data_IF_817979087637
#
_entry.id   IF_817979087637
#
_cell.length_a   1.000
_cell.length_b   1.000
_cell.length_c   1.000
_cell.angle_alpha   90.00
_cell.angle_beta   90.00
_cell.angle_gamma   90.00
#
_symmetry.space_group_name_H-M   'P 1'
#
loop_
_entity.id
_entity.type
_entity.pdbx_description
1 polymer ?
#
# COMPACT_ATOMS: atom_id res chain seq x y z
N UNK A 1 -10.42 5.19 -0.95
CA UNK A 1 -11.09 3.85 0.06
C UNK A 1 -11.53 4.69 1.04
N UNK A 2 -12.65 4.98 1.26
CA UNK A 2 -13.23 4.72 2.85
C UNK A 2 -13.99 4.05 3.62
N UNK A 3 -13.41 4.11 4.54
CA UNK A 3 -13.94 2.65 5.89
C UNK A 3 -15.09 3.39 6.73
N UNK A 4 -16.23 2.80 6.96
CA UNK A 4 -17.02 2.68 8.03
C UNK A 4 -17.05 1.67 9.00
N UNK A 5 -17.00 2.11 9.87
CA UNK A 5 -16.82 0.97 11.16
C UNK A 5 -17.16 1.75 12.52
N UNK A 6 -17.71 0.77 13.23
CA UNK A 6 -17.76 1.54 15.18
C UNK A 6 -16.60 1.47 15.62
N UNK A 7 -17.04 2.94 16.65
CA UNK A 7 -15.61 3.33 17.86
C UNK A 7 -15.59 1.66 18.35
N UNK A 8 -16.44 1.04 19.35
CA UNK A 8 -16.46 -0.01 19.71
C UNK A 8 -15.53 -1.06 19.04
N UNK A 9 -15.07 -0.97 17.47
CA UNK A 9 -14.52 -2.07 16.64
C UNK A 9 -15.41 -3.49 16.37
N UNK A 10 -17.04 -3.49 17.08
CA UNK A 10 -17.57 -4.17 16.59
C UNK A 10 -18.29 -4.01 15.32
N UNK A 11 -18.77 -5.38 14.28
CA UNK A 11 -19.52 -5.37 12.94
C UNK A 11 -20.63 -4.27 13.18
N UNK A 12 -20.86 -3.84 12.00
CA UNK A 12 -22.09 -2.93 11.96
C UNK A 12 -22.90 -3.92 12.24
N UNK A 13 -23.95 -3.17 12.41
CA UNK A 13 -25.52 -3.72 12.67
C UNK A 13 -25.91 -4.07 11.31
N UNK A 14 -27.23 -5.08 11.16
CA UNK A 14 -28.07 -4.75 10.07
C UNK A 14 -28.83 -3.68 9.95
N UNK A 15 -29.07 -3.19 10.70
CA UNK A 15 -30.05 -1.93 10.57
C UNK A 15 -29.02 -0.62 10.02
N UNK A 16 -27.85 -0.54 10.67
CA UNK A 16 -27.24 0.32 10.33
C UNK A 16 -26.48 0.30 8.80
N UNK A 17 -26.54 -0.62 8.66
CA UNK A 17 -25.91 -1.23 7.08
C UNK A 17 -27.15 -0.94 5.67
N UNK A 18 -28.49 -0.62 6.25
CA UNK A 18 -29.31 -0.14 5.56
C UNK A 18 -29.19 1.02 5.28
N UNK A 19 -28.28 2.10 5.96
CA UNK A 19 -28.13 2.90 5.44
C UNK A 19 -27.15 3.58 4.36
N UNK A 20 -26.99 4.20 3.60
CA UNK A 20 -26.17 4.88 2.66
C UNK A 20 -25.19 5.78 2.74
N UNK A 21 -24.20 5.52 2.76
CA UNK A 21 -22.84 6.72 3.02
C UNK A 21 -23.07 7.66 1.74
N UNK A 22 -23.54 9.34 2.52
CA UNK A 22 -23.50 9.95 1.74
C UNK A 22 -22.26 10.93 1.66
N UNK A 23 -21.48 11.02 -0.03
CA UNK A 23 -20.24 11.74 -0.21
C UNK A 23 -20.49 13.07 -1.24
N UNK A 24 -20.15 13.87 -0.17
CA UNK A 24 -20.64 15.26 -0.64
C UNK A 24 -18.87 15.70 -1.46
N UNK A 25 -18.89 15.87 -2.49
CA UNK A 25 -17.62 16.28 -3.34
C UNK A 25 -17.71 17.66 -3.27
N UNK A 26 -16.26 18.51 -3.32
CA UNK A 26 -16.23 20.22 -3.58
C UNK A 26 -14.72 19.69 -4.27
N UNK A 27 -15.16 20.94 -5.41
CA UNK A 27 -13.78 20.31 -6.61
C UNK A 27 -13.49 22.42 -6.26
N UNK A 28 -12.34 22.67 -5.97
CA UNK A 28 -11.98 23.86 -5.83
C UNK A 28 -10.97 24.13 -6.72
N UNK A 29 -11.04 25.19 -7.27
CA UNK A 29 -10.17 25.66 -8.85
C UNK A 29 -9.45 26.81 -8.42
N UNK A 30 -9.16 27.21 -7.43
CA UNK A 30 -8.25 28.37 -6.72
C UNK A 30 -7.90 27.63 -5.25
N UNK A 31 -6.39 27.74 -5.21
CA UNK A 31 -5.72 27.47 -4.07
C UNK A 31 -5.30 28.27 -3.15
N UNK A 32 -6.19 29.43 -2.71
CA UNK A 32 -5.56 30.27 -1.57
C UNK A 32 -5.91 29.36 -0.55
N UNK A 33 -4.64 29.72 -0.01
CA UNK A 33 -5.01 28.71 1.32
C UNK A 33 -4.92 30.39 2.43
N UNK A 34 -6.37 29.98 2.93
CA UNK A 34 -7.29 30.36 4.07
C UNK A 34 -7.00 29.61 5.14
N UNK A 35 -6.05 29.58 5.97
CA UNK A 35 -6.26 29.09 7.58
C UNK A 35 -7.91 30.01 8.17
N UNK A 36 -8.43 29.27 7.69
CA UNK A 36 -9.98 30.29 8.01
C UNK A 36 -10.53 29.06 9.38
N UNK A 37 -10.14 29.17 10.55
CA UNK A 37 -10.75 28.17 11.14
C UNK A 37 -12.46 29.02 11.65
N UNK A 38 -12.89 29.91 11.39
CA UNK A 38 -14.12 31.09 10.69
C UNK A 38 -14.18 31.55 9.51
N UNK A 39 -14.45 31.67 9.14
CA UNK A 39 -15.74 31.95 8.58
C UNK A 39 -15.97 31.61 6.79
N UNK A 40 -17.40 30.97 7.18
CA UNK A 40 -18.55 30.10 6.26
C UNK A 40 -18.98 31.66 5.40
N UNK A 41 -18.89 32.46 4.68
CA UNK A 41 -19.10 33.79 4.05
C UNK A 41 -18.64 34.01 3.13
N UNK A 42 -18.53 32.96 2.08
CA UNK A 42 -18.64 33.91 0.56
C UNK A 42 -17.72 32.92 0.11
N UNK A 43 -18.91 31.55 -0.48
CA UNK A 43 -18.71 30.74 -1.42
C UNK A 43 -19.26 31.16 -2.87
N UNK A 44 -18.56 31.28 -3.65
CA UNK A 44 -18.85 31.55 -5.11
C UNK A 44 -18.66 30.12 -5.47
N UNK A 45 -19.94 29.69 -6.52
CA UNK A 45 -19.72 28.82 -7.18
C UNK A 45 -18.90 27.51 -7.25
N UNK A 46 -19.33 26.47 -6.31
CA UNK A 46 -18.64 25.15 -6.31
C UNK A 46 -20.05 24.49 -6.37
N UNK A 47 -20.44 23.84 -7.11
CA UNK A 47 -21.49 22.82 -6.90
C UNK A 47 -21.05 21.86 -6.56
N UNK A 48 -21.17 21.50 -5.07
CA UNK A 48 -21.49 20.25 -4.44
C UNK A 48 -21.67 19.14 -4.75
N UNK A 49 -21.11 18.55 -5.37
CA UNK A 49 -21.55 16.94 -6.31
C UNK A 49 -21.92 15.76 -5.06
N UNK A 50 -23.09 15.63 -4.75
CA UNK A 50 -23.54 14.10 -3.75
C UNK A 50 -23.43 12.80 -4.56
N UNK A 51 -23.12 12.12 -3.98
CA UNK A 51 -23.02 10.42 -4.33
C UNK A 51 -23.78 9.53 -2.90
N UNK A 52 -24.35 8.88 -3.83
CA UNK A 52 -24.60 7.74 -2.37
C UNK A 52 -24.44 6.40 -2.55
N UNK A 53 -23.01 5.40 -1.59
CA UNK A 53 -23.00 4.43 -1.45
C UNK A 53 -23.53 3.61 -0.44
N UNK A 54 -24.03 2.23 -1.03
CA UNK A 54 -24.22 1.65 0.10
C UNK A 54 -23.29 0.86 0.65
N UNK A 55 -23.15 0.44 1.92
CA UNK A 55 -22.28 0.12 3.00
C UNK A 55 -22.14 -1.43 2.91
N UNK A 56 -20.98 -2.24 2.64
CA UNK A 56 -20.65 -3.56 2.48
C UNK A 56 -20.60 -4.14 3.72
N UNK A 57 -20.76 -5.39 4.13
CA UNK A 57 -20.47 -6.14 5.58
C UNK A 57 -19.21 -5.81 5.70
N UNK A 58 -18.01 -5.86 5.38
CA UNK A 58 -16.69 -5.29 5.59
C UNK A 58 -16.54 -3.80 5.85
N UNK A 59 -17.71 -3.09 5.61
CA UNK A 59 -17.36 -1.65 5.57
C UNK A 59 -16.62 -0.60 4.64
N UNK A 60 -15.93 -1.27 4.29
CA UNK A 60 -15.07 -0.67 3.02
C UNK A 60 -15.86 -0.37 1.73
N UNK A 61 -15.59 0.79 1.42
CA UNK A 61 -16.31 1.28 0.23
C UNK A 61 -15.48 1.92 -0.76
N UNK A 62 -15.24 1.20 -1.54
CA UNK A 62 -14.82 1.99 -3.18
C UNK A 62 -15.22 3.43 -3.86
N UNK A 63 -14.68 4.30 -3.52
CA UNK A 63 -15.14 5.39 -4.18
C UNK A 63 -14.47 5.46 -5.15
N UNK A 64 -15.26 5.83 -6.53
CA UNK A 64 -14.11 6.42 -7.90
C UNK A 64 -15.32 7.95 -7.98
N UNK A 65 -14.14 9.20 -8.35
CA UNK A 65 -14.82 10.24 -8.52
C UNK A 65 -14.26 10.90 -9.65
N UNK A 66 -14.90 11.05 -10.49
CA UNK A 66 -14.64 12.13 -11.88
C UNK A 66 -13.78 13.37 -11.09
N UNK A 67 -12.78 14.17 -12.03
CA UNK A 67 -12.34 15.29 -11.29
C UNK A 67 -12.28 16.11 -12.36
N UNK A 68 -12.82 17.36 -12.60
CA UNK A 68 -12.68 18.23 -13.76
C UNK A 68 -11.22 19.36 -14.05
N UNK A 69 -10.27 18.93 -14.89
CA UNK A 69 -8.82 19.24 -15.51
C UNK A 69 -8.11 20.17 -14.49
N UNK A 70 -9.21 21.38 -13.97
CA UNK A 70 -9.15 22.97 -13.29
C UNK A 70 -9.14 22.88 -11.91
N UNK A 71 -9.28 21.17 -11.50
CA UNK A 71 -9.41 21.36 -9.58
C UNK A 71 -8.27 21.00 -9.25
N UNK A 72 -7.96 22.30 -8.26
CA UNK A 72 -7.02 22.38 -7.15
C UNK A 72 -6.66 22.34 -5.97
N UNK A 73 -8.11 21.69 -5.34
CA UNK A 73 -7.80 20.74 -4.11
C UNK A 73 -9.65 20.37 -4.39
N UNK A 74 -9.55 19.19 -3.82
CA UNK A 74 -10.57 18.31 -3.79
C UNK A 74 -11.11 18.44 -2.25
N UNK A 75 -12.39 19.00 -1.75
CA UNK A 75 -12.70 18.14 -0.68
C UNK A 75 -13.88 17.00 -0.38
N UNK A 76 -13.73 16.24 0.22
CA UNK A 76 -14.51 15.11 -0.02
C UNK A 76 -15.30 14.97 1.67
N UNK A 77 -16.42 14.88 1.67
CA UNK A 77 -16.98 14.75 2.70
C UNK A 77 -17.94 13.57 2.78
N UNK A 78 -17.81 12.88 4.15
CA UNK A 78 -18.59 11.67 3.58
C UNK A 78 -19.27 11.65 5.52
N UNK A 79 -20.38 11.12 5.59
CA UNK A 79 -21.54 11.34 6.11
C UNK A 79 -22.52 10.15 6.50
N UNK A 80 -22.36 9.65 7.71
CA UNK A 80 -23.08 8.62 7.37
C UNK A 80 -23.55 8.20 8.65
N UNK A 81 -25.29 8.71 8.67
CA UNK A 81 -25.80 8.90 10.03
C UNK A 81 -25.65 9.59 10.55
N UNK A 82 -25.19 9.99 11.93
CA UNK A 82 -24.82 11.21 12.76
C UNK A 82 -23.63 11.25 12.82
N UNK A 83 -22.72 10.82 11.86
CA UNK A 83 -21.20 10.70 12.02
C UNK A 83 -20.88 11.62 10.57
N UNK A 84 -19.73 12.46 10.51
CA UNK A 84 -19.13 13.24 9.64
C UNK A 84 -17.99 13.25 9.81
N UNK A 85 -17.33 12.73 8.57
CA UNK A 85 -15.37 13.17 8.19
C UNK A 85 -15.53 13.80 7.25
N UNK A 86 -14.55 14.30 7.00
CA UNK A 86 -13.71 15.18 5.79
C UNK A 86 -12.28 15.10 5.17
N UNK A 87 -11.89 15.57 4.30
CA UNK A 87 -10.25 14.89 3.78
C UNK A 87 -10.25 16.20 2.88
N UNK A 88 -9.54 16.84 2.61
CA UNK A 88 -9.30 17.72 1.77
C UNK A 88 -7.61 17.19 0.86
N UNK A 89 -7.74 17.17 -0.37
CA UNK A 89 -6.84 17.08 -0.87
C UNK A 89 -6.39 17.73 -1.69
N UNK A 90 -4.96 18.19 -1.90
CA UNK A 90 -4.59 19.19 -2.46
C UNK A 90 -4.16 18.94 -4.24
N UNK A 91 -3.86 19.32 -4.83
CA UNK A 91 -3.29 19.04 -6.13
C UNK A 91 -1.39 19.08 -5.51
N UNK A 92 -1.08 17.61 -5.71
CA UNK A 92 0.32 17.12 -5.28
C UNK A 92 0.90 17.24 -6.33
N UNK A 93 0.86 17.67 -7.54
CA UNK A 93 1.91 17.66 -8.82
C UNK A 93 0.86 18.54 -9.64
N UNK A 94 1.54 19.80 -10.30
CA UNK A 94 1.01 20.26 -11.57
C UNK A 94 1.68 19.99 -12.67
N UNK A 95 1.36 19.49 -13.98
CA UNK A 95 2.49 19.28 -15.03
C UNK A 95 2.41 20.87 -15.44
N UNK A 96 3.34 21.27 -16.07
CA UNK A 96 3.38 22.39 -17.11
C UNK A 96 2.65 21.90 -18.39
N UNK A 97 2.75 20.67 -19.33
CA UNK A 97 2.27 20.30 -20.22
C UNK A 97 1.07 19.77 -19.95
N UNK A 98 -0.01 19.96 -18.99
CA UNK A 98 -1.25 19.08 -18.39
C UNK A 98 -0.96 18.03 -18.76
N UNK A 99 -0.11 17.32 -18.48
CA UNK A 99 0.13 15.74 -18.80
C UNK A 99 0.20 15.12 -17.55
N UNK A 100 -0.61 13.22 -17.68
CA UNK A 100 -0.63 13.24 -16.55
C UNK A 100 -0.43 11.88 -16.30
N UNK A 101 -0.04 10.62 -15.86
CA UNK A 101 -0.20 9.21 -15.37
C UNK A 101 -0.82 9.17 -14.42
N UNK A 102 -1.21 7.71 -14.37
CA UNK A 102 -2.12 7.23 -13.53
C UNK A 102 -2.00 5.58 -13.61
N UNK A 103 -1.47 4.92 -12.33
CA UNK A 103 -1.08 3.51 -12.21
C UNK A 103 -2.49 2.53 -11.53
N UNK A 104 -2.73 1.59 -12.03
CA UNK A 104 -3.87 1.03 -11.78
C UNK A 104 -3.59 -0.50 -11.67
N UNK A 105 -3.75 -0.73 -10.41
CA UNK A 105 -3.42 -2.40 -10.03
C UNK A 105 -4.94 -2.71 -10.56
N UNK A 106 -4.91 -3.99 -11.53
CA UNK A 106 -5.98 -4.74 -11.89
C UNK A 106 -6.04 -6.15 -11.14
N UNK A 107 -4.61 -6.75 -10.87
CA UNK A 107 -5.01 -7.96 -9.67
C UNK A 107 -5.54 -7.81 -8.68
N UNK A 108 -6.33 -9.14 -7.91
CA UNK A 108 -6.18 -8.89 -6.29
C UNK A 108 -5.36 -8.78 -5.89
N UNK A 109 -4.56 -9.55 -5.37
CA UNK A 109 -3.87 -9.91 -4.75
C UNK A 109 -2.23 -9.50 -5.53
N UNK A 110 -1.68 -9.66 -4.81
CA UNK A 110 0.11 -9.64 -4.73
C UNK A 110 1.11 -10.56 -4.27
N UNK A 111 1.99 -11.50 -4.83
CA UNK A 111 2.49 -12.64 -4.07
C UNK A 111 3.69 -12.77 -5.11
N UNK A 112 4.76 -13.25 -4.44
CA UNK A 112 5.85 -13.34 -5.25
C UNK A 112 5.85 -14.90 -6.15
N UNK A 113 6.16 -14.84 -7.04
CA UNK A 113 6.01 -15.50 -8.34
C UNK A 113 4.48 -15.50 -9.18
N UNK A 114 3.53 -14.40 -8.67
CA UNK A 114 2.48 -14.72 -9.58
C UNK A 114 2.10 -13.42 -10.15
N UNK A 115 2.08 -13.34 -12.02
CA UNK A 115 2.11 -12.12 -12.22
C UNK A 115 1.18 -11.32 -12.04
N UNK A 116 1.53 -9.93 -11.88
CA UNK A 116 1.00 -8.65 -11.18
C UNK A 116 0.71 -7.81 -12.50
N UNK A 117 -0.43 -8.01 -12.37
CA UNK A 117 -1.08 -6.87 -14.14
C UNK A 117 -0.97 -5.44 -13.44
N UNK A 118 -0.78 -4.49 -14.19
CA UNK A 118 -1.27 -3.22 -13.78
C UNK A 118 -1.31 -2.16 -15.00
N UNK A 119 -2.48 -1.32 -15.08
CA UNK A 119 -2.70 -0.36 -16.42
C UNK A 119 -2.86 0.96 -15.90
N UNK A 120 -1.31 0.91 -16.86
CA UNK A 120 -1.03 2.64 -16.83
C UNK A 120 -2.02 3.42 -17.69
N UNK A 121 -2.58 4.38 -17.52
CA UNK A 121 -3.34 5.44 -18.11
C UNK A 121 -2.71 6.92 -17.87
N UNK A 122 -2.89 7.68 -18.75
CA UNK A 122 -2.73 8.65 -19.67
C UNK A 122 -3.24 10.05 -20.13
N UNK A 123 -3.25 10.94 -19.69
CA UNK A 123 -3.76 12.04 -20.63
C UNK A 123 -3.28 12.19 -21.78
N UNK A 124 -1.79 11.75 -22.35
CA UNK A 124 -1.71 12.04 -23.33
C UNK A 124 -1.20 10.45 -24.38
N UNK A 125 -0.71 10.11 -25.41
CA UNK A 125 -0.38 9.07 -25.98
C UNK A 125 0.81 8.83 -26.05
N UNK A 126 1.13 7.43 -25.25
CA UNK A 126 2.68 7.22 -24.89
C UNK A 126 3.76 6.18 -25.43
N UNK A 127 4.21 6.37 -26.13
CA UNK A 127 5.15 5.36 -26.80
C UNK A 127 5.81 3.93 -26.33
N UNK A 128 6.30 4.56 -24.89
CA UNK A 128 7.31 4.04 -24.42
C UNK A 128 7.17 4.62 -23.16
N UNK A 129 6.91 3.60 -22.01
CA UNK A 129 6.89 4.27 -20.38
C UNK A 129 7.89 3.34 -19.53
N UNK A 130 8.40 3.89 -18.97
CA UNK A 130 9.85 3.44 -17.81
C UNK A 130 8.93 2.97 -16.56
N UNK A 131 9.58 2.22 -16.02
CA UNK A 131 9.34 1.66 -14.89
C UNK A 131 10.24 1.40 -13.55
N UNK A 132 9.90 1.24 -12.80
CA UNK A 132 11.43 0.83 -11.15
C UNK A 132 10.05 0.64 -10.16
N UNK A 133 10.50 -0.35 -9.62
CA UNK A 133 10.40 -0.88 -8.38
C UNK A 133 11.50 -1.09 -7.52
N UNK A 134 11.12 -0.50 -6.36
CA UNK A 134 11.42 -0.08 -5.22
C UNK A 134 11.29 -0.98 -4.02
N UNK A 135 11.98 -1.54 -3.09
CA UNK A 135 11.61 -2.04 -1.83
C UNK A 135 13.04 -1.99 -0.97
N UNK A 136 12.62 -1.79 0.50
CA UNK A 136 13.10 -1.61 1.50
C UNK A 136 14.74 -0.96 1.25
N UNK A 137 14.45 0.63 0.63
CA UNK A 137 15.35 1.13 0.04
C UNK A 137 16.35 1.11 -1.21
N UNK A 138 15.88 -0.37 -1.94
CA UNK A 138 16.68 -0.68 -3.34
C UNK A 138 15.65 -0.70 -4.54
N UNK A 139 16.25 -0.63 -5.56
CA UNK A 139 15.56 -1.23 -6.69
C UNK A 139 15.70 -2.44 -7.15
N UNK A 140 14.46 -3.14 -7.33
CA UNK A 140 14.35 -4.48 -7.15
C UNK A 140 14.16 -5.37 -8.53
N UNK A 141 13.30 -4.09 -9.59
CA UNK A 141 13.25 -4.49 -10.77
C UNK A 141 12.82 -3.15 -11.40
N UNK A 142 13.32 -2.59 -12.66
CA UNK A 142 13.40 -1.51 -13.36
C UNK A 142 13.49 -2.20 -15.24
N UNK A 143 12.85 -1.65 -15.49
CA UNK A 143 12.80 -1.38 -17.69
C UNK A 143 11.92 -0.58 -17.97
N UNK A 144 11.38 -0.42 -19.86
CA UNK A 144 11.22 0.01 -20.29
C UNK A 144 10.12 -1.17 -21.04
N UNK A 145 8.74 -0.42 -21.03
CA UNK A 145 7.68 -1.06 -21.77
C UNK A 145 6.87 0.09 -23.27
N UNK A 146 6.87 -0.75 -24.25
CA UNK A 146 5.91 0.07 -25.52
C UNK A 146 4.44 -0.31 -25.41
N UNK A 147 3.82 -0.38 -24.11
CA UNK A 147 2.34 -0.70 -23.33
C UNK A 147 2.10 0.02 -22.93
N UNK A 148 0.94 0.11 -22.48
CA UNK A 148 0.33 0.91 -21.03
C UNK A 148 -0.31 -0.51 -20.03
N UNK A 149 -0.01 -1.34 -20.59
CA UNK A 149 -0.45 -2.67 -19.98
C UNK A 149 1.20 -3.13 -19.39
N UNK A 150 1.59 -3.45 -17.91
CA UNK A 150 2.17 -3.91 -17.31
C UNK A 150 1.95 -5.36 -16.63
N UNK A 151 2.84 -6.16 -16.93
CA UNK A 151 2.79 -7.60 -16.33
C UNK A 151 4.06 -8.07 -15.65
N UNK A 152 4.63 -7.62 -14.35
CA UNK A 152 5.60 -7.75 -13.94
C UNK A 152 5.24 -9.26 -12.38
N UNK A 153 6.46 -9.65 -12.59
CA UNK A 153 6.42 -10.65 -11.78
C UNK A 153 7.33 -10.62 -10.33
N UNK A 154 6.24 -10.17 -9.23
CA UNK A 154 6.87 -9.72 -7.64
C UNK A 154 7.55 -10.86 -7.25
N UNK A 155 8.86 -11.11 -6.63
CA UNK A 155 9.87 -11.87 -6.22
C UNK A 155 9.98 -11.57 -4.67
N UNK A 156 10.29 -12.92 -3.55
CA UNK A 156 10.44 -12.05 -2.31
C UNK A 156 11.40 -11.02 -1.83
N UNK A 157 12.21 -10.27 -2.96
CA UNK A 157 12.93 -8.99 -2.85
C UNK A 157 11.49 -8.11 -2.83
N UNK A 158 10.77 -7.85 -3.17
CA UNK A 158 9.76 -7.50 -3.12
C UNK A 158 8.82 -6.66 -2.02
N UNK A 159 9.12 -7.81 -1.15
CA UNK A 159 8.25 -7.80 0.28
C UNK A 159 8.95 -7.19 1.45
N UNK A 160 8.33 -6.62 2.03
CA UNK A 160 7.12 -6.78 2.43
C UNK A 160 5.97 -5.79 2.05
N UNK A 161 6.13 -4.63 1.10
CA UNK A 161 5.60 -4.03 0.11
C UNK A 161 6.63 -3.29 -0.92
N UNK A 162 6.65 -3.03 -2.13
CA UNK A 162 7.26 -2.80 -3.19
C UNK A 162 6.61 -1.47 -3.86
N UNK A 163 7.04 -0.60 -4.03
CA UNK A 163 6.74 0.47 -4.50
C UNK A 163 6.79 0.37 -6.10
N UNK A 164 5.87 0.63 -6.93
CA UNK A 164 6.20 0.71 -8.33
C UNK A 164 5.72 2.06 -8.89
N UNK A 165 7.26 2.64 -9.44
CA UNK A 165 6.96 3.88 -9.70
C UNK A 165 6.63 3.88 -11.95
N UNK A 166 5.76 4.52 -12.04
CA UNK A 166 5.98 4.38 -13.90
C UNK A 166 6.14 6.17 -14.06
N UNK A 167 6.94 6.21 -14.63
CA UNK A 167 6.88 7.44 -15.28
C UNK A 167 7.68 7.81 -16.65
N UNK A 168 7.07 8.52 -17.25
CA UNK A 168 7.29 9.23 -18.87
C UNK A 168 8.23 10.54 -19.03
N UNK A 169 9.26 10.21 -19.90
CA UNK A 169 10.66 11.75 -20.14
C UNK A 169 9.85 12.23 -21.23
N UNK A 170 8.95 13.65 -21.36
CA UNK A 170 8.57 14.23 -22.48
C UNK A 170 10.08 14.59 -23.18
N UNK A 171 9.65 15.43 -24.63
CA UNK A 171 11.25 15.36 -25.35
C UNK A 171 11.89 16.69 -24.93
N UNK A 172 10.93 17.47 -24.52
CA UNK A 172 11.47 18.86 -23.49
C UNK A 172 11.79 18.62 -22.30
N UNK A 173 12.12 17.43 -21.87
CA UNK A 173 12.45 17.12 -20.18
C UNK A 173 11.75 17.16 -19.24
N UNK A 174 10.77 17.51 -19.67
CA UNK A 174 9.69 17.71 -18.57
C UNK A 174 9.30 15.63 -18.26
N UNK A 175 9.54 15.30 -16.66
CA UNK A 175 8.32 14.07 -15.89
C UNK A 175 7.42 14.15 -15.89
N UNK A 176 6.93 13.33 -16.17
CA UNK A 176 5.71 13.12 -15.69
C UNK A 176 5.50 11.55 -14.90
N UNK A 177 4.93 11.26 -14.12
CA UNK A 177 4.72 10.05 -12.77
C UNK A 177 3.72 10.23 -11.96
N UNK A 178 3.76 8.43 -11.58
CA UNK A 178 2.84 8.15 -10.74
C UNK A 178 3.16 6.88 -9.92
N UNK A 179 2.95 6.77 -9.08
CA UNK A 179 3.48 5.58 -7.74
C UNK A 179 2.47 4.71 -7.07
N UNK A 180 2.83 3.70 -7.04
CA UNK A 180 1.52 2.63 -6.50
C UNK A 180 2.63 1.47 -5.23
N UNK A 181 2.28 1.92 -4.22
CA UNK A 181 2.43 0.81 -2.84
C UNK A 181 1.94 -0.60 -3.20
N UNK A 182 2.37 -1.63 -3.27
CA UNK A 182 1.43 -2.84 -3.21
C UNK A 182 2.14 -3.68 -2.07
N UNK A 183 1.41 -4.24 -1.23
CA UNK A 183 1.68 -5.24 -0.32
C UNK A 183 2.20 -6.43 -1.00
N UNK A 184 3.26 -6.89 -0.87
CA UNK A 184 3.96 -8.13 -1.05
C UNK A 184 3.94 -10.08 0.15
N UNK A 185 3.23 -10.52 0.01
CA UNK A 185 3.65 -11.46 0.95
C UNK A 185 4.84 -12.06 1.04
N UNK A 186 5.66 -12.00 1.99
CA UNK A 186 7.12 -12.63 2.18
C UNK A 186 6.79 -14.45 2.05
N UNK A 187 7.35 -14.96 1.57
CA UNK A 187 7.21 -16.38 1.35
C UNK A 187 8.77 -16.99 1.74
N UNK A 188 9.51 -17.19 3.17
CA UNK A 188 10.47 -18.05 3.74
C UNK A 188 10.77 -19.38 2.31
N UNK A 189 11.95 -19.29 1.55
CA UNK A 189 12.59 -20.21 0.88
C UNK A 189 12.63 -21.26 1.38
N UNK A 190 13.12 -21.24 2.78
CA UNK A 190 13.87 -22.19 3.44
C UNK A 190 12.58 -22.76 4.38
N UNK A 191 12.37 -24.00 3.99
CA UNK A 191 11.13 -24.69 4.68
C UNK A 191 11.63 -25.99 5.57
N UNK A 192 11.92 -25.68 6.61
CA UNK A 192 11.77 -26.88 7.10
C UNK A 192 11.32 -28.24 7.93
N UNK A 193 11.19 -28.89 7.51
CA UNK A 193 10.59 -29.86 8.59
C UNK A 193 11.01 -30.90 9.12
N UNK A 194 10.69 -31.22 10.38
CA UNK A 194 11.56 -31.69 11.66
C UNK A 194 10.68 -33.10 11.62
N UNK A 195 11.58 -34.03 12.31
CA UNK A 195 11.21 -35.51 12.27
C UNK A 195 11.86 -35.75 13.70
N UNK A 196 11.38 -36.30 15.02
CA UNK A 196 11.63 -37.24 15.95
C UNK A 196 11.24 -38.64 15.92
N UNK A 197 12.41 -39.43 15.99
CA UNK A 197 12.85 -40.99 15.98
C UNK A 197 11.55 -41.63 16.94
N UNK A 198 11.41 -41.03 17.91
CA UNK A 198 10.25 -41.36 19.22
C UNK A 198 9.80 -39.86 19.25
N UNK A 199 8.20 -39.99 19.98
CA UNK A 199 7.69 -38.82 20.25
C UNK A 199 7.97 -38.61 22.31
N UNK A 200 8.37 -40.03 22.71
CA UNK A 200 8.58 -39.72 24.10
C UNK A 200 10.03 -40.72 24.28
N UNK A 201 11.08 -40.26 24.87
CA UNK A 201 11.90 -41.27 25.22
C UNK A 201 12.54 -41.25 27.04
N UNK A 202 12.94 -42.18 27.68
CA UNK A 202 13.48 -41.80 28.99
C UNK A 202 14.61 -41.35 28.87
N UNK A 203 14.58 -40.82 30.00
CA UNK A 203 16.42 -40.75 30.73
C UNK A 203 17.32 -40.88 29.98
N UNK A 204 18.23 -40.30 29.51
CA UNK A 204 19.91 -40.89 28.74
C UNK A 204 19.31 -42.02 27.75
N UNK A 205 17.87 -41.90 27.21
CA UNK A 205 17.28 -42.81 26.23
C UNK A 205 18.54 -42.27 24.38
N UNK A 206 18.84 -42.75 23.88
CA UNK A 206 19.35 -42.33 22.60
C UNK A 206 17.83 -41.79 21.45
N UNK A 207 17.89 -40.58 20.81
CA UNK A 207 16.92 -40.20 20.43
C UNK A 207 17.45 -39.71 18.92
N UNK A 208 17.03 -39.28 17.84
CA UNK A 208 17.28 -38.93 16.50
C UNK A 208 16.26 -37.83 16.15
N UNK A 209 17.19 -36.63 15.40
CA UNK A 209 16.36 -35.99 15.08
C UNK A 209 16.99 -35.50 13.27
N UNK A 210 15.30 -35.81 12.68
CA UNK A 210 15.86 -35.89 11.40
C UNK A 210 15.30 -34.77 10.95
N UNK A 211 16.05 -33.67 10.00
CA UNK A 211 16.01 -32.04 9.54
C UNK A 211 15.95 -32.49 7.87
N UNK A 212 14.92 -31.70 7.34
CA UNK A 212 15.04 -32.12 6.10
C UNK A 212 14.71 -30.44 5.46
N UNK A 213 15.37 -29.53 4.36
CA UNK A 213 15.70 -28.72 4.07
C UNK A 213 15.27 -28.57 2.61
N UNK A 214 14.55 -27.45 2.05
CA UNK A 214 14.06 -27.30 0.58
C UNK A 214 15.47 -26.70 0.02
N UNK A 215 16.28 -26.02 0.83
CA UNK A 215 16.88 -25.05 -0.23
C UNK A 215 18.40 -25.96 0.49
N UNK A 216 19.64 -26.21 -0.54
CA UNK A 216 21.03 -26.15 -0.27
C UNK A 216 21.65 -24.98 0.30
N UNK A 217 22.63 -25.69 1.13
CA UNK A 217 23.61 -24.76 2.06
C UNK A 217 22.98 -23.82 2.72
N UNK A 218 21.82 -24.53 3.55
CA UNK A 218 20.94 -23.37 4.85
C UNK A 218 21.56 -23.90 5.95
N UNK A 219 21.88 -23.26 6.41
CA UNK A 219 22.52 -23.33 8.00
C UNK A 219 21.41 -23.31 8.99
N UNK A 220 21.41 -24.38 10.07
CA UNK A 220 20.25 -24.47 11.14
C UNK A 220 21.39 -24.06 12.33
N UNK A 221 20.46 -23.46 13.17
CA UNK A 221 20.64 -23.56 14.57
C UNK A 221 19.38 -24.21 15.39
N UNK A 222 19.76 -24.95 16.40
CA UNK A 222 19.45 -25.34 17.23
C UNK A 222 19.75 -25.48 18.73
N UNK A 223 18.66 -24.61 19.17
CA UNK A 223 18.38 -24.63 20.75
C UNK A 223 17.21 -25.61 22.21
N UNK A 224 17.44 -25.91 22.65
CA UNK A 224 16.92 -27.37 23.06
C UNK A 224 17.00 -26.49 24.94
N UNK A 225 15.18 -26.25 24.72
CA UNK A 225 15.08 -25.71 26.40
C UNK A 225 14.76 -26.47 27.55
N UNK A 226 14.68 -26.58 28.54
CA UNK A 226 13.65 -27.55 29.54
C UNK A 226 12.20 -26.64 29.62
N UNK A 227 10.90 -27.58 29.68
CA UNK A 227 9.67 -26.68 29.42
C UNK A 227 9.67 -26.02 30.46
N UNK A 228 9.81 -26.01 32.24
CA UNK A 228 10.45 -25.20 32.90
C UNK A 228 10.85 -24.14 32.52
N UNK A 229 11.37 -23.65 31.91
CA UNK A 229 11.72 -22.49 31.43
C UNK A 229 11.09 -21.18 31.12
N UNK A 230 10.26 -22.19 30.19
CA UNK A 230 8.61 -21.52 29.33
C UNK A 230 7.90 -20.69 30.43
N UNK A 231 7.91 -21.37 31.60
CA UNK A 231 6.71 -20.91 32.83
C UNK A 231 7.25 -19.71 33.17
N UNK A 232 9.02 -19.63 33.02
CA UNK A 232 9.63 -18.41 33.94
C UNK A 232 9.96 -17.17 33.20
N UNK A 233 9.40 -17.04 31.88
CA UNK A 233 9.60 -15.63 31.21
C UNK A 233 9.17 -15.09 30.17
N UNK A 234 8.89 -14.19 30.32
CA UNK A 234 8.53 -13.67 29.04
C UNK A 234 8.64 -13.91 28.02
N UNK A 235 7.85 -14.52 26.76
CA UNK A 235 8.28 -14.96 25.66
C UNK A 235 9.12 -13.95 24.83
N UNK A 236 10.24 -14.79 24.46
CA UNK A 236 11.60 -13.85 23.38
C UNK A 236 11.87 -14.83 22.47
N UNK A 237 10.85 -15.44 22.13
CA UNK A 237 11.43 -16.54 21.27
C UNK A 237 11.01 -15.39 19.98
N UNK A 238 12.02 -16.05 19.16
CA UNK A 238 11.70 -15.55 17.63
C UNK A 238 11.04 -16.21 16.79
N UNK A 239 9.83 -15.53 16.42
CA UNK A 239 8.79 -16.03 16.08
C UNK A 239 8.64 -15.88 14.23
N UNK A 240 8.11 -16.37 13.31
CA UNK A 240 7.96 -15.78 12.04
C UNK A 240 7.49 -14.01 11.85
N UNK A 241 6.49 -13.98 12.99
CA UNK A 241 5.58 -12.75 13.12
C UNK A 241 6.32 -11.96 13.60
N UNK A 242 7.41 -12.15 14.47
CA UNK A 242 8.20 -11.10 14.39
C UNK A 242 9.18 -10.49 13.58
N UNK A 243 9.82 -11.73 12.65
CA UNK A 243 10.48 -11.58 11.26
C UNK A 243 9.67 -10.08 10.53
N UNK A 244 8.68 -10.50 10.41
CA UNK A 244 7.65 -9.79 9.57
C UNK A 244 7.44 -8.33 9.95
N UNK A 245 7.10 -8.10 11.42
CA UNK A 245 7.01 -7.18 12.03
C UNK A 245 8.27 -6.22 12.15
N UNK A 246 9.51 -6.78 12.31
CA UNK A 246 10.82 -6.36 12.08
C UNK A 246 11.29 -5.57 11.14
N UNK A 247 10.69 -6.62 9.65
CA UNK A 247 11.48 -6.06 8.16
C UNK A 247 10.38 -4.92 8.06
N UNK A 248 8.69 -5.12 8.25
CA UNK A 248 7.82 -4.30 8.19
C UNK A 248 8.13 -2.65 8.74
N UNK A 249 9.43 -2.41 9.85
CA UNK A 249 9.77 -0.91 10.07
C UNK A 249 10.83 -0.55 9.34
N UNK A 250 11.22 -1.15 8.37
CA UNK A 250 12.54 -0.92 7.45
C UNK A 250 11.35 -0.16 6.13
N UNK A 251 10.35 -0.32 6.20
CA UNK A 251 9.54 0.56 5.10
C UNK A 251 8.80 1.99 5.73
N UNK A 252 9.09 1.98 7.34
CA UNK A 252 8.51 3.40 7.28
C UNK A 252 9.23 4.49 7.52
N UNK A 253 10.28 4.72 6.56
CA UNK A 253 9.81 5.94 6.04
C UNK A 253 8.65 6.32 5.09
N UNK A 254 7.19 6.48 5.98
CA UNK A 254 6.27 7.43 5.38
C UNK A 254 6.62 8.68 5.40
N UNK A 255 7.45 9.17 4.66
CA UNK A 255 7.20 10.49 4.05
C UNK A 255 5.96 10.99 3.91
N UNK A 256 5.45 11.85 4.05
CA UNK A 256 4.50 12.78 3.70
C UNK A 256 4.95 13.38 2.13
N UNK A 257 4.77 13.24 1.13
CA UNK A 257 5.18 13.31 -0.07
C UNK A 257 4.89 14.96 -0.09
N UNK A 258 5.70 15.69 -0.01
CA UNK A 258 5.54 17.43 -0.14
C UNK A 258 5.48 17.28 -1.75
N UNK A 259 3.91 17.70 -1.86
CA UNK A 259 3.40 17.54 -3.28
C UNK A 259 3.99 18.63 -4.46
N UNK A 260 5.14 18.95 -4.36
CA UNK A 260 5.87 20.10 -5.13
C UNK A 260 6.36 19.76 -6.35
N UNK A 261 6.61 18.35 -6.70
CA UNK A 261 7.18 18.28 -8.06
C UNK A 261 6.75 16.73 -8.53
N UNK A 262 7.19 16.40 -9.37
CA UNK A 262 7.24 14.94 -10.33
C UNK A 262 8.57 14.12 -9.21
N UNK A 263 9.18 14.98 -8.68
CA UNK A 263 11.08 14.84 -8.42
C UNK A 263 10.58 13.73 -7.29
N UNK A 264 9.76 14.72 -6.07
CA UNK A 264 9.22 14.45 -4.73
C UNK A 264 8.67 12.95 -4.54
N UNK A 265 8.17 12.09 -5.94
CA UNK A 265 8.45 10.34 -5.53
C UNK A 265 9.33 10.00 -5.70
N UNK A 266 10.19 10.51 -6.57
CA UNK A 266 12.07 9.89 -6.77
C UNK A 266 12.94 9.84 -5.24
N UNK A 267 12.66 11.20 -4.76
CA UNK A 267 13.13 11.41 -3.59
C UNK A 267 12.56 11.23 -2.36
N UNK A 268 11.49 10.15 -2.14
CA UNK A 268 10.55 10.01 -0.78
C UNK A 268 11.73 8.61 -1.15
N UNK A 269 11.66 7.90 -2.28
CA UNK A 269 12.20 6.94 -2.26
C UNK A 269 13.63 6.21 -2.49
N UNK A 270 14.65 7.25 -3.16
CA UNK A 270 16.14 7.58 -3.02
C UNK A 270 16.88 8.11 -2.07
N UNK A 271 17.39 7.53 -1.09
CA UNK A 271 18.32 7.60 0.05
C UNK A 271 20.11 7.72 -0.63
N UNK A 272 20.02 8.30 -1.70
CA UNK A 272 21.60 8.24 -2.06
C UNK A 272 22.59 8.21 -0.74
N UNK A 273 23.36 7.74 -0.21
CA UNK A 273 24.43 7.69 0.29
C UNK A 273 25.46 8.50 -0.18
#
# INVERSE_FOLDING_TARGET
MLNVRRTDNQPLTSVEQKNNVTIMVTELKNSYQIHDYKNELHRNNTDDELHYYPVPEDGIIQIELPVSANTRALCIKAKFLECESSIKIHDVFHSPSLSYLQIRKISKDSKAGIPLELSVQSTIPLKEINYMVMSRGQIVDAGKKNTSKLSLIPENSWAPTACIIVFYVHDNGEIINDALHIPVQLTLKNQINMHWSKSKAGPAEDITLKIKLTEPQTSVGLLVIDKSVHLLRKRHDITEDAIYSEINLYEKEQYYVDGGSAFSIFQVQLHII
#
